data_IF_066695098143
#
_entry.id   IF_066695098143
#
_cell.length_a   1.000
_cell.length_b   1.000
_cell.length_c   1.000
_cell.angle_alpha   90.00
_cell.angle_beta   90.00
_cell.angle_gamma   90.00
#
_symmetry.space_group_name_H-M   'P 1'
#
loop_
_entity.id
_entity.type
_entity.pdbx_description
1 polymer ?
#
# COMPACT_ATOMS: atom_id res chain seq x y z
N UNK A 1 4.96 -15.67 10.01
CA UNK A 1 3.73 -14.91 9.87
C UNK A 1 4.12 -13.43 9.32
N UNK A 2 3.49 -13.38 7.81
CA UNK A 2 4.00 -12.09 6.64
C UNK A 2 2.96 -10.93 6.96
N UNK A 3 3.53 -9.95 7.44
CA UNK A 3 2.88 -8.16 7.49
C UNK A 3 2.81 -7.73 6.03
N UNK A 4 2.37 -8.40 5.17
CA UNK A 4 2.52 -8.08 4.11
C UNK A 4 1.96 -9.35 2.92
N UNK A 5 1.92 -9.17 1.65
CA UNK A 5 1.15 -10.02 0.56
C UNK A 5 1.88 -8.74 -1.07
N UNK A 6 1.76 -9.68 -2.23
CA UNK A 6 2.55 -9.09 -3.20
C UNK A 6 2.41 -9.66 -4.36
N UNK A 7 2.11 -9.04 -5.81
CA UNK A 7 2.54 -9.78 -6.84
C UNK A 7 3.70 -9.05 -7.97
N UNK A 8 4.04 -10.50 -8.77
CA UNK A 8 4.60 -9.54 -9.39
C UNK A 8 3.83 -9.76 -10.81
N UNK A 9 4.28 -8.40 -11.51
CA UNK A 9 3.38 -7.76 -12.60
C UNK A 9 4.40 -7.73 -14.12
N UNK A 10 3.80 -8.76 -15.38
CA UNK A 10 4.56 -8.39 -16.10
C UNK A 10 4.20 -6.92 -17.21
N UNK A 11 4.57 -6.37 -16.50
CA UNK A 11 4.55 -4.71 -17.11
C UNK A 11 5.79 -3.95 -16.01
N UNK A 12 6.29 -2.20 -17.34
CA UNK A 12 7.26 -1.65 -16.62
C UNK A 12 6.04 -0.90 -15.10
N UNK A 13 7.00 -0.56 -14.84
CA UNK A 13 6.67 0.70 -13.47
C UNK A 13 5.84 1.45 -13.36
N UNK A 14 6.14 2.69 -14.76
CA UNK A 14 4.91 3.45 -15.00
C UNK A 14 2.98 2.76 -15.49
N UNK A 15 3.58 2.01 -15.68
CA UNK A 15 1.96 1.28 -16.38
C UNK A 15 1.48 0.84 -15.24
N UNK A 16 2.18 -0.02 -14.56
CA UNK A 16 1.91 -0.80 -13.31
C UNK A 16 0.95 0.04 -12.56
N UNK A 17 1.76 1.45 -12.27
CA UNK A 17 1.70 2.60 -11.09
C UNK A 17 0.01 3.02 -11.88
N UNK A 18 -0.10 3.10 -12.83
CA UNK A 18 -1.15 3.87 -13.32
C UNK A 18 -2.65 2.52 -13.14
N UNK A 19 -2.54 1.72 -13.38
CA UNK A 19 -2.95 0.41 -13.29
C UNK A 19 -3.64 -0.29 -11.44
N UNK A 20 -2.63 0.37 -10.76
CA UNK A 20 -2.90 0.37 -9.17
C UNK A 20 -3.50 0.86 -8.87
N UNK A 21 -3.25 2.45 -9.29
CA UNK A 21 -4.20 3.75 -8.74
C UNK A 21 -5.71 2.85 -9.25
N UNK A 22 -5.82 2.85 -10.47
CA UNK A 22 -7.19 2.15 -11.28
C UNK A 22 -8.35 1.27 -10.25
N UNK A 23 -7.01 0.32 -9.68
CA UNK A 23 -7.92 -1.03 -9.17
C UNK A 23 -8.09 -0.63 -7.72
N UNK A 24 -7.21 0.60 -7.24
CA UNK A 24 -7.70 0.71 -6.09
C UNK A 24 -8.73 1.90 -6.06
N UNK A 25 -9.41 3.11 -6.85
CA UNK A 25 -10.50 3.40 -7.48
C UNK A 25 -11.54 2.74 -7.43
N UNK A 26 -11.39 1.49 -8.31
CA UNK A 26 -12.46 0.55 -8.52
C UNK A 26 -13.19 0.17 -7.19
N UNK A 27 -12.29 0.08 -6.22
CA UNK A 27 -12.28 -0.82 -4.79
C UNK A 27 -12.53 0.73 -3.67
N UNK A 28 -12.95 1.79 -4.16
CA UNK A 28 -13.46 2.35 -2.84
C UNK A 28 -12.02 3.20 -2.33
N UNK A 29 -11.06 2.83 -2.37
CA UNK A 29 -9.29 3.37 -2.18
C UNK A 29 -8.87 4.24 -3.22
N UNK A 30 -8.44 5.57 -2.25
CA UNK A 30 -7.69 6.85 -3.10
C UNK A 30 -6.29 7.10 -2.56
N UNK A 31 -5.08 7.07 -3.64
CA UNK A 31 -3.61 7.63 -3.21
C UNK A 31 -4.28 9.05 -2.37
N UNK A 32 -3.68 9.26 -1.62
CA UNK A 32 -3.61 10.23 -0.34
C UNK A 32 -2.64 11.02 -0.46
N UNK A 33 -1.22 9.85 -0.07
CA UNK A 33 0.05 10.25 -0.06
C UNK A 33 1.02 9.63 -1.67
N UNK A 34 2.03 9.87 -1.94
CA UNK A 34 2.65 9.51 -3.22
C UNK A 34 3.99 9.99 -3.20
N UNK A 35 4.99 9.03 -2.61
CA UNK A 35 6.64 9.84 -2.31
C UNK A 35 7.32 8.67 -3.72
N UNK A 36 8.26 9.02 -4.32
CA UNK A 36 9.50 7.99 -5.13
C UNK A 36 10.66 8.16 -4.39
N UNK A 37 10.56 7.00 -3.28
CA UNK A 37 11.68 7.35 -2.22
C UNK A 37 12.92 6.92 -2.78
N UNK A 38 13.32 6.19 -3.93
CA UNK A 38 14.32 6.05 -4.70
C UNK A 38 15.36 7.37 -5.06
N UNK A 39 14.39 8.54 -5.44
CA UNK A 39 14.76 9.73 -5.65
C UNK A 39 15.19 10.70 -4.10
N UNK A 40 14.10 10.08 -3.28
CA UNK A 40 14.67 10.95 -1.91
C UNK A 40 15.91 10.57 -1.41
N UNK A 41 16.42 9.06 -1.43
CA UNK A 41 17.58 8.91 -0.59
C UNK A 41 18.51 9.49 -1.93
N UNK A 42 18.53 9.31 -3.23
CA UNK A 42 19.49 9.84 -4.28
C UNK A 42 19.59 11.37 -4.28
N UNK A 43 18.88 12.37 -3.53
CA UNK A 43 18.75 13.69 -3.14
C UNK A 43 19.66 13.79 -1.74
N UNK A 44 20.33 12.95 -1.36
CA UNK A 44 21.04 12.96 0.57
C UNK A 44 22.11 12.14 0.16
N UNK A 45 22.68 11.15 -0.87
CA UNK A 45 23.60 10.49 -0.79
C UNK A 45 23.68 9.98 -2.10
N UNK A 46 25.56 11.02 -1.88
CA UNK A 46 25.94 10.75 -3.29
C UNK A 46 26.57 9.36 -3.90
N UNK A 47 26.62 8.65 -5.11
CA UNK A 47 26.73 8.34 -5.54
C UNK A 47 26.03 6.27 -5.01
N UNK A 48 24.56 7.19 -5.01
CA UNK A 48 23.92 5.87 -4.74
C UNK A 48 22.87 5.72 -5.97
N UNK A 49 22.43 4.41 -6.99
CA UNK A 49 21.77 4.89 -7.77
C UNK A 49 20.81 3.64 -7.23
N UNK A 50 19.67 3.78 -7.52
CA UNK A 50 18.54 3.24 -6.74
C UNK A 50 17.50 2.83 -8.06
N UNK A 51 16.79 1.84 -8.51
CA UNK A 51 15.81 1.12 -9.12
C UNK A 51 14.51 1.81 -8.32
N UNK A 52 13.58 2.69 -9.13
CA UNK A 52 12.35 3.25 -8.67
C UNK A 52 11.89 2.74 -8.12
N UNK A 53 11.31 2.98 -6.87
CA UNK A 53 10.78 2.66 -5.52
C UNK A 53 9.84 3.53 -4.99
N UNK A 54 8.51 3.17 -5.57
CA UNK A 54 7.28 3.94 -5.30
C UNK A 54 6.61 3.79 -3.57
N UNK A 55 6.15 4.98 -2.71
CA UNK A 55 5.52 4.54 -1.12
C UNK A 55 4.31 5.19 -2.37
N UNK A 56 2.94 4.00 -1.69
CA UNK A 56 1.53 5.00 -1.80
C UNK A 56 0.69 4.77 -0.36
N UNK A 57 0.69 6.22 0.06
CA UNK A 57 -0.42 6.08 1.21
C UNK A 57 -1.81 6.22 0.76
N UNK A 58 -2.29 4.93 0.93
CA UNK A 58 -3.50 4.30 0.41
C UNK A 58 -4.96 4.23 1.25
N UNK A 59 -6.36 5.22 1.21
CA UNK A 59 -7.33 5.24 2.37
C UNK A 59 -8.53 5.14 1.54
N UNK A 60 -9.63 4.58 2.43
CA UNK A 60 -11.23 4.49 2.19
C UNK A 60 -11.60 5.68 3.46
N UNK A 61 -12.20 6.51 3.16
CA UNK A 61 -12.57 7.48 4.07
C UNK A 61 -13.63 7.07 5.22
N UNK A 62 -14.53 6.02 4.79
CA UNK A 62 -15.08 5.68 6.11
C UNK A 62 -14.58 4.57 6.62
N UNK A 63 -13.58 3.74 6.77
CA UNK A 63 -12.80 2.84 7.37
C UNK A 63 -12.03 4.05 7.68
N UNK A 64 -11.09 5.08 7.78
CA UNK A 64 -9.99 5.40 8.29
C UNK A 64 -10.74 6.23 9.27
N UNK A 65 -12.20 6.93 9.23
CA UNK A 65 -13.07 7.27 10.42
C UNK A 65 -13.46 6.65 10.99
N UNK A 66 -14.02 5.37 10.67
CA UNK A 66 -14.43 4.37 11.85
C UNK A 66 -13.02 3.90 13.06
N UNK A 67 -12.10 3.53 11.99
CA UNK A 67 -10.80 3.18 12.69
C UNK A 67 -10.50 4.74 13.51
N UNK A 68 -10.24 5.85 13.34
CA UNK A 68 -10.19 7.04 14.03
C UNK A 68 -11.36 7.06 15.59
N UNK A 69 -12.40 6.67 15.02
CA UNK A 69 -13.73 5.95 16.13
C UNK A 69 -12.99 5.53 17.13
N UNK A 70 -12.41 4.54 16.97
CA UNK A 70 -12.09 3.38 17.54
C UNK A 70 -10.81 3.62 18.47
N UNK A 71 -10.03 4.14 18.13
CA UNK A 71 -8.85 4.12 17.93
C UNK A 71 -8.21 5.71 17.70
N UNK A 72 -8.04 6.79 18.70
CA UNK A 72 -7.86 8.07 18.14
C UNK A 72 -6.27 8.17 17.97
N UNK A 73 -5.28 7.60 18.39
CA UNK A 73 -3.84 7.91 17.49
C UNK A 73 -3.76 6.72 16.76
N UNK A 74 -4.80 6.02 16.50
CA UNK A 74 -4.73 5.27 14.96
C UNK A 74 -3.67 5.91 13.95
N UNK A 75 -3.99 7.63 13.49
CA UNK A 75 -3.00 7.98 12.54
C UNK A 75 -1.48 7.57 12.40
N UNK A 76 -0.89 7.07 13.49
CA UNK A 76 0.18 7.03 13.39
C UNK A 76 0.58 5.53 12.66
N UNK A 77 -0.70 5.25 12.30
CA UNK A 77 -0.89 3.69 11.61
C UNK A 77 -1.57 3.97 9.67
N UNK A 78 -1.89 5.48 9.59
CA UNK A 78 -2.70 5.74 8.56
C UNK A 78 -1.44 6.98 7.79
N UNK A 79 -1.68 6.55 6.49
CA UNK A 79 -2.88 5.93 5.58
C UNK A 79 -1.79 4.97 5.45
N UNK A 80 -3.01 3.11 4.97
CA UNK A 80 -1.76 2.29 4.63
C UNK A 80 -1.13 2.31 3.83
N UNK A 81 0.02 1.65 3.54
CA UNK A 81 1.33 1.97 2.89
C UNK A 81 1.06 0.56 1.72
N UNK A 82 1.17 1.06 -0.16
CA UNK A 82 1.67 0.08 -0.34
C UNK A 82 2.57 0.59 -1.50
N UNK A 83 3.44 -0.68 -1.71
CA UNK A 83 5.27 -0.43 -2.48
C UNK A 83 4.41 -0.67 -3.86
N UNK A 84 5.40 0.37 -4.84
CA UNK A 84 5.31 -0.02 -6.08
C UNK A 84 6.73 0.00 -6.55
N UNK A 85 7.68 -1.27 -7.22
CA UNK A 85 8.98 -1.21 -6.82
C UNK A 85 9.20 -2.31 -8.45
N UNK A 86 10.42 -1.62 -9.37
CA UNK A 86 10.79 -2.01 -10.55
C UNK A 86 11.56 -3.15 -10.10
N UNK A 87 11.49 -4.34 -10.58
CA UNK A 87 12.70 -5.60 -10.85
C UNK A 87 13.53 -5.29 -11.50
N UNK A 88 12.93 -5.03 -13.32
CA UNK A 88 13.31 -4.74 -14.27
C UNK A 88 12.87 -4.17 -15.11
N UNK A 89 13.08 -3.74 -16.42
CA UNK A 89 12.37 -2.96 -17.56
C UNK A 89 10.95 -3.27 -17.82
N UNK A 90 10.39 -4.54 -17.30
CA UNK A 90 9.51 -5.55 -18.39
C UNK A 90 8.81 -5.97 -16.57
N UNK A 91 9.33 -5.80 -15.31
CA UNK A 91 8.76 -6.34 -14.48
C UNK A 91 8.44 -5.73 -13.18
N UNK A 92 7.46 -5.59 -12.52
CA UNK A 92 7.22 -4.34 -11.28
C UNK A 92 6.73 -5.03 -10.27
N UNK A 93 7.11 -5.44 -9.04
CA UNK A 93 6.35 -5.58 -8.01
C UNK A 93 5.48 -4.85 -7.16
N UNK A 94 4.48 -5.25 -6.93
CA UNK A 94 3.48 -4.68 -5.87
C UNK A 94 3.47 -5.50 -4.78
N UNK A 95 3.33 -4.63 -3.45
CA UNK A 95 3.54 -5.14 -2.01
C UNK A 95 2.60 -4.36 -1.28
N UNK A 96 1.58 -4.60 -0.80
CA UNK A 96 0.31 -3.80 -0.17
C UNK A 96 1.18 -4.69 1.32
N UNK A 97 0.71 -3.76 2.56
CA UNK A 97 1.08 -4.17 4.02
C UNK A 97 -0.38 -4.80 4.22
N UNK A 98 -0.73 -5.84 5.53
CA UNK A 98 -1.38 -6.83 5.64
C UNK A 98 -2.08 -5.70 6.96
N UNK A 99 -3.00 -4.67 6.69
CA UNK A 99 -3.72 -3.86 7.96
C UNK A 99 -3.78 -5.11 8.64
N UNK A 100 -5.16 -6.15 8.46
CA UNK A 100 -5.59 -7.51 9.74
C UNK A 100 -4.22 -7.23 10.69
N UNK A 101 -2.96 -7.75 10.18
CA UNK A 101 -1.94 -8.27 10.97
C UNK A 101 -1.62 -7.15 11.79
N UNK A 102 -1.24 -6.04 11.56
CA UNK A 102 -1.13 -4.35 12.22
C UNK A 102 -2.07 -4.34 13.27
N UNK A 103 -3.65 -4.26 13.00
CA UNK A 103 -4.65 -4.07 13.81
C UNK A 103 -4.36 -4.51 15.07
N UNK A 104 -4.25 -6.13 14.88
CA UNK A 104 -4.20 -7.33 16.26
C UNK A 104 -2.88 -6.75 16.87
N UNK A 105 -2.15 -6.18 16.57
CA UNK A 105 -0.96 -5.82 17.63
C UNK A 105 -1.22 -4.41 18.47
N UNK A 106 -2.27 -4.03 17.95
CA UNK A 106 -2.60 -2.99 18.82
C UNK A 106 -3.24 -2.57 20.19
N UNK A 107 -3.96 -3.69 20.13
CA UNK A 107 -4.50 -4.61 21.40
C UNK A 107 -6.07 -3.49 21.44
N UNK A 108 -6.72 -2.93 20.73
CA UNK A 108 -7.76 -2.47 20.54
C UNK A 108 -9.14 -3.72 19.76
N UNK A 109 -9.69 -4.34 20.19
CA UNK A 109 -10.82 -5.48 19.52
C UNK A 109 -11.37 -4.51 18.40
N UNK A 110 -11.82 -3.38 18.95
CA UNK A 110 -12.60 -3.02 17.98
C UNK A 110 -11.89 -2.55 16.73
N UNK A 111 -10.98 -2.78 16.10
CA UNK A 111 -9.91 -2.48 14.96
C UNK A 111 -9.67 -3.54 14.63
N UNK A 112 -9.95 -4.98 14.61
CA UNK A 112 -9.41 -5.99 14.50
C UNK A 112 -10.83 -6.42 13.17
N UNK A 113 -11.93 -6.30 13.25
CA UNK A 113 -12.78 -6.06 11.99
C UNK A 113 -12.57 -5.41 10.75
N UNK A 114 -12.70 -3.78 11.17
CA UNK A 114 -12.02 -2.50 10.52
C UNK A 114 -10.65 -3.30 9.23
N UNK A 115 -9.74 -3.19 10.08
CA UNK A 115 -8.26 -4.25 9.66
C UNK A 115 -8.72 -5.21 8.36
N UNK A 116 -9.38 -6.14 8.91
CA UNK A 116 -9.75 -7.42 8.29
C UNK A 116 -10.69 -7.45 7.07
N UNK A 117 -11.69 -6.02 7.02
CA UNK A 117 -12.07 -5.21 5.59
C UNK A 117 -11.21 -4.74 4.83
N UNK A 118 -9.95 -3.71 4.79
CA UNK A 118 -8.97 -3.01 4.50
C UNK A 118 -8.42 -4.13 3.65
N UNK A 119 -7.58 -5.45 4.51
CA UNK A 119 -7.12 -6.38 3.95
C UNK A 119 -8.02 -6.97 2.93
N UNK A 120 -8.79 -7.24 3.26
CA UNK A 120 -9.86 -8.20 2.31
C UNK A 120 -9.92 -7.25 0.72
N UNK A 121 -10.28 -6.14 1.02
CA UNK A 121 -10.04 -4.91 -0.31
C UNK A 121 -8.78 -4.79 -1.21
N UNK A 122 -7.85 -4.99 0.01
CA UNK A 122 -6.41 -4.52 -0.53
C UNK A 122 -5.50 -5.70 -1.50
N UNK A 123 -6.25 -6.99 -1.06
CA UNK A 123 -5.70 -8.16 -1.48
C UNK A 123 -6.52 -8.26 -2.99
N UNK A 124 -7.86 -7.65 -2.98
CA UNK A 124 -8.20 -8.03 -4.51
C UNK A 124 -7.73 -7.02 -5.22
N UNK A 125 -7.11 -6.14 -4.72
CA UNK A 125 -6.30 -4.76 -5.86
C UNK A 125 -4.87 -5.55 -6.10
N UNK A 126 -4.18 -6.29 -5.52
CA UNK A 126 -3.66 -7.05 -5.57
C UNK A 126 -3.71 -8.53 -6.63
N UNK A 127 -4.80 -9.03 -6.43
CA UNK A 127 -5.27 -10.48 -6.67
C UNK A 127 -5.69 -9.72 -9.00
N UNK A 128 -5.78 -8.41 -8.85
CA UNK A 128 -6.48 -8.12 -9.67
C UNK A 128 -5.36 -7.68 -11.04
N UNK A 129 -4.26 -7.57 -10.50
CA UNK A 129 -2.69 -6.92 -10.84
C UNK A 129 -2.43 -8.22 -11.26
N UNK A 130 -2.62 -9.68 -10.66
CA UNK A 130 -1.70 -10.49 -11.37
C UNK A 130 -2.84 -11.31 -12.79
N UNK A 131 -3.57 -10.61 -13.12
CA UNK A 131 -4.64 -10.99 -13.95
C UNK A 131 -4.11 -10.07 -15.60
#
# INVERSE_FOLDING_TARGET
ENYFFSVRVNANFDETTVRVKELLKENGFGVVTELDMDKKIEEKLEGVDLKPYKLLGVCNPRLAYEAMQAEENIGLFLPCKMIIKEIDETTTEVVSIDPSVMMKMLGNPDLIPIGDEVTEVLKKVIEGLGR
#
